data_IF_249944937942
#
_entry.id   IF_249944937942
#
_cell.length_a   1.000
_cell.length_b   1.000
_cell.length_c   1.000
_cell.angle_alpha   90.00
_cell.angle_beta   90.00
_cell.angle_gamma   90.00
#
_symmetry.space_group_name_H-M   'P 1'
#
loop_
_entity.id
_entity.type
_entity.pdbx_description
1 polymer ?
#
# COMPACT_ATOMS: atom_id res chain seq x y z
N UNK A 1 -1.33 -23.94 -6.49
CA UNK A 1 -0.98 -22.53 -7.15
C UNK A 1 0.46 -22.58 -7.01
N UNK A 2 1.26 -22.24 -8.27
CA UNK A 2 2.10 -22.22 -8.61
C UNK A 2 3.17 -21.40 -8.40
N UNK A 3 4.49 -21.31 -8.20
CA UNK A 3 5.35 -20.53 -7.16
C UNK A 3 5.33 -19.16 -8.41
N UNK A 4 5.32 -18.49 -7.69
CA UNK A 4 5.54 -16.88 -8.08
C UNK A 4 6.70 -16.62 -9.42
N UNK A 5 6.48 -16.06 -10.12
CA UNK A 5 7.42 -15.88 -11.34
C UNK A 5 8.60 -14.44 -10.74
N UNK A 6 9.58 -14.18 -11.65
CA UNK A 6 10.30 -13.16 -12.33
C UNK A 6 9.85 -11.80 -11.77
N UNK A 7 8.93 -12.04 -13.09
CA UNK A 7 8.50 -11.38 -13.62
C UNK A 7 7.02 -10.48 -12.49
N UNK A 8 6.32 -11.46 -11.72
CA UNK A 8 5.44 -10.57 -10.95
C UNK A 8 6.20 -10.11 -9.90
N UNK A 9 7.42 -10.74 -9.31
CA UNK A 9 7.78 -10.15 -8.05
C UNK A 9 8.03 -8.21 -8.95
N UNK A 10 8.94 -8.37 -10.05
CA UNK A 10 8.94 -7.21 -10.74
C UNK A 10 7.73 -5.95 -10.72
N UNK A 11 6.64 -6.85 -11.15
CA UNK A 11 5.24 -6.16 -11.04
C UNK A 11 5.02 -5.66 -9.53
N UNK A 12 5.10 -5.81 -8.70
CA UNK A 12 4.61 -6.12 -6.87
C UNK A 12 5.48 -4.88 -6.74
N UNK A 13 6.96 -5.17 -7.22
CA UNK A 13 7.81 -3.75 -6.62
C UNK A 13 7.58 -2.75 -7.03
N UNK A 14 7.44 -2.88 -8.39
CA UNK A 14 7.10 -1.54 -9.42
C UNK A 14 5.49 -1.17 -9.01
N UNK A 15 4.62 -2.04 -8.68
CA UNK A 15 3.54 -1.28 -8.06
C UNK A 15 3.35 -0.78 -6.21
N UNK A 16 4.53 -1.06 -5.54
CA UNK A 16 4.95 -1.09 -4.60
C UNK A 16 5.97 0.08 -4.23
N UNK A 17 6.07 0.82 -5.38
CA UNK A 17 7.38 1.88 -5.64
C UNK A 17 8.61 1.29 -4.63
N UNK A 18 9.19 -0.11 -4.63
CA UNK A 18 10.17 -0.65 -4.20
C UNK A 18 11.48 -0.74 -5.45
N UNK A 19 12.63 -0.48 -4.92
CA UNK A 19 13.63 -0.72 -6.24
C UNK A 19 14.29 -2.13 -5.50
N UNK A 20 14.32 -3.24 -6.26
CA UNK A 20 14.69 -4.45 -5.65
C UNK A 20 16.14 -4.76 -6.47
N UNK A 21 16.96 -5.38 -5.83
CA UNK A 21 18.08 -5.80 -6.66
C UNK A 21 17.63 -7.11 -6.86
N UNK A 22 18.58 -7.96 -7.38
CA UNK A 22 18.35 -9.07 -8.45
C UNK A 22 18.56 -10.04 -7.46
N UNK A 23 19.30 -9.98 -6.25
CA UNK A 23 19.76 -11.09 -5.21
C UNK A 23 18.11 -10.93 -3.98
N UNK A 24 17.53 -9.60 -4.05
CA UNK A 24 16.45 -9.19 -3.68
C UNK A 24 15.39 -9.78 -4.11
N UNK A 25 14.80 -9.76 -5.46
CA UNK A 25 13.92 -10.47 -6.05
C UNK A 25 14.12 -11.76 -6.07
N UNK A 26 15.41 -12.66 -5.86
CA UNK A 26 15.32 -13.91 -6.04
C UNK A 26 15.32 -15.06 -4.79
N UNK A 27 15.31 -13.55 -3.33
CA UNK A 27 14.90 -14.41 -2.84
C UNK A 27 13.77 -14.35 -2.06
N UNK A 28 12.66 -12.58 -2.77
CA UNK A 28 11.37 -12.34 -2.42
C UNK A 28 10.44 -13.51 -3.71
N UNK A 29 10.92 -14.01 -4.68
CA UNK A 29 10.66 -15.08 -5.16
C UNK A 29 10.44 -16.50 -4.39
N UNK A 30 10.86 -16.51 -3.91
CA UNK A 30 11.06 -17.74 -3.02
C UNK A 30 10.10 -17.40 -1.49
N UNK A 31 10.26 -16.23 -0.84
CA UNK A 31 9.44 -16.20 0.78
C UNK A 31 8.26 -15.79 0.27
N UNK A 32 7.69 -14.99 -0.86
CA UNK A 32 6.33 -14.59 -0.95
C UNK A 32 5.54 -16.17 -1.36
N UNK A 33 6.24 -16.68 -2.59
CA UNK A 33 5.73 -18.26 -2.78
C UNK A 33 5.02 -18.73 -1.96
N UNK A 34 6.37 -19.27 -0.89
CA UNK A 34 5.90 -19.87 0.28
C UNK A 34 5.03 -19.31 1.31
N UNK A 35 4.94 -18.06 1.50
CA UNK A 35 3.95 -17.39 2.04
C UNK A 35 2.25 -17.53 1.23
N UNK A 36 2.17 -17.35 0.41
CA UNK A 36 0.97 -17.59 -1.04
C UNK A 36 0.56 -19.07 -0.68
N UNK A 37 1.62 -20.10 -0.95
CA UNK A 37 1.40 -21.39 -0.27
C UNK A 37 0.99 -21.85 0.89
N UNK A 38 1.31 -21.18 1.88
CA UNK A 38 0.73 -21.30 3.24
C UNK A 38 -0.78 -20.68 3.47
N UNK A 39 -1.36 -19.59 2.88
CA UNK A 39 -2.51 -19.00 2.58
C UNK A 39 -3.70 -20.05 1.93
N UNK A 40 -3.32 -20.58 0.97
CA UNK A 40 -3.94 -22.18 0.59
C UNK A 40 -4.73 -22.84 1.31
N UNK A 41 -4.39 -22.93 2.29
CA UNK A 41 -4.94 -24.00 3.74
C UNK A 41 -6.32 -22.83 4.08
N UNK A 42 -6.50 -21.76 3.35
CA UNK A 42 -7.85 -21.42 3.94
C UNK A 42 -9.12 -21.35 2.56
N UNK A 43 -8.56 -22.00 1.58
CA UNK A 43 -9.53 -22.88 0.72
C UNK A 43 -9.85 -24.04 1.19
N UNK A 44 -9.81 -24.51 1.74
CA UNK A 44 -10.37 -25.87 2.40
C UNK A 44 -11.73 -25.61 3.73
N UNK A 45 -11.87 -24.29 4.04
CA UNK A 45 -13.00 -23.21 4.06
C UNK A 45 -14.00 -22.84 3.56
N UNK A 46 -15.46 -23.73 3.81
CA UNK A 46 -16.48 -23.48 2.76
C UNK A 46 -16.76 -22.00 3.17
N UNK A 47 -16.69 -20.63 2.58
CA UNK A 47 -17.18 -19.59 2.90
C UNK A 47 -18.57 -18.67 2.09
N UNK A 48 -18.79 -19.66 1.35
CA UNK A 48 -20.11 -19.64 0.55
C UNK A 48 -21.38 -18.94 1.01
N UNK A 49 -21.30 -19.08 2.48
CA UNK A 49 -22.87 -18.19 3.44
C UNK A 49 -21.97 -17.69 4.53
N UNK A 50 -20.78 -17.19 4.20
CA UNK A 50 -20.15 -16.29 5.87
C UNK A 50 -20.58 -15.14 5.22
N UNK A 51 -21.45 -14.03 5.48
CA UNK A 51 -20.98 -12.42 5.14
C UNK A 51 -19.48 -12.31 5.39
N UNK A 52 -19.01 -11.05 4.41
CA UNK A 52 -17.99 -10.85 4.59
C UNK A 52 -17.75 -9.58 5.50
N UNK A 53 -16.53 -10.06 6.27
CA UNK A 53 -16.42 -9.01 7.69
C UNK A 53 -15.27 -7.99 7.41
N UNK A 54 -16.12 -7.05 7.14
CA UNK A 54 -15.09 -5.17 6.75
C UNK A 54 -14.62 -4.70 7.82
N UNK A 55 -15.23 -4.62 8.86
CA UNK A 55 -15.74 -3.89 10.27
C UNK A 55 -15.69 -4.96 11.44
N UNK A 56 -14.73 -4.72 12.53
CA UNK A 56 -15.09 -5.85 13.68
C UNK A 56 -16.21 -5.15 14.51
N UNK A 57 -16.42 -3.80 14.44
CA UNK A 57 -17.94 -3.37 15.03
C UNK A 57 -18.23 -2.77 14.01
N UNK A 58 -20.01 -2.09 14.30
CA UNK A 58 -20.92 -1.94 13.56
C UNK A 58 -20.67 -0.37 13.30
N UNK A 59 -19.93 -0.61 11.81
CA UNK A 59 -19.42 0.80 11.24
C UNK A 59 -20.79 1.43 10.74
N UNK A 60 -20.85 2.32 10.91
CA UNK A 60 -21.77 3.51 10.41
C UNK A 60 -21.63 4.34 9.76
N UNK A 61 -21.96 5.61 8.46
CA UNK A 61 -21.29 6.24 8.13
C UNK A 61 -21.52 7.34 8.93
N UNK A 62 -19.96 7.80 9.13
CA UNK A 62 -20.26 8.98 9.78
C UNK A 62 -19.78 10.44 8.87
N UNK A 63 -21.12 11.38 9.02
CA UNK A 63 -20.84 12.24 8.40
C UNK A 63 -19.79 13.76 9.31
N UNK A 64 -19.48 14.49 8.11
CA UNK A 64 -18.59 15.87 8.73
C UNK A 64 -19.24 17.15 8.46
N UNK A 65 -20.40 17.72 9.15
CA UNK A 65 -20.61 19.23 8.87
C UNK A 65 -19.69 19.86 8.03
N UNK A 66 -20.37 20.38 6.68
CA UNK A 66 -19.69 21.31 5.72
C UNK A 66 -19.08 22.83 6.39
N UNK A 67 -18.45 22.83 7.59
CA UNK A 67 -18.03 23.61 7.91
C UNK A 67 -16.31 24.30 8.01
N UNK A 68 -15.98 25.27 7.41
CA UNK A 68 -14.54 25.78 7.59
C UNK A 68 -14.02 25.51 8.89
N UNK A 69 -13.00 25.14 8.75
CA UNK A 69 -11.79 25.09 9.88
C UNK A 69 -10.04 25.92 9.67
N UNK A 70 -9.73 26.29 10.89
CA UNK A 70 -8.47 26.92 10.49
C UNK A 70 -7.47 26.21 9.88
N UNK A 71 -6.74 26.46 8.58
CA UNK A 71 -5.69 25.88 8.40
C UNK A 71 -4.32 25.38 9.05
N UNK A 72 -3.77 24.44 9.03
CA UNK A 72 -2.74 24.65 9.15
C UNK A 72 -1.66 25.61 9.07
N UNK A 73 -0.83 26.57 9.87
CA UNK A 73 0.13 27.35 9.51
C UNK A 73 1.12 26.84 8.29
N UNK A 74 1.36 27.45 7.50
CA UNK A 74 2.84 26.62 6.00
C UNK A 74 4.21 26.46 6.45
N UNK A 75 4.45 26.84 7.53
CA UNK A 75 5.35 26.49 8.54
C UNK A 75 5.42 25.24 8.90
N UNK A 76 4.05 24.92 9.32
CA UNK A 76 4.12 23.73 10.09
C UNK A 76 3.76 22.76 8.76
N UNK A 77 3.33 23.10 7.95
CA UNK A 77 3.15 21.93 7.06
C UNK A 77 4.48 21.06 6.77
N UNK A 78 5.40 22.20 5.76
CA UNK A 78 6.49 22.01 5.01
C UNK A 78 7.28 21.53 5.74
N UNK A 79 7.65 21.73 7.44
CA UNK A 79 9.06 21.79 8.34
C UNK A 79 9.02 20.50 8.00
N UNK A 80 8.67 19.21 7.58
CA UNK A 80 9.24 18.12 7.59
C UNK A 80 9.50 17.71 6.03
N UNK A 81 9.51 18.57 5.24
CA UNK A 81 9.47 18.45 3.68
C UNK A 81 11.02 17.91 3.42
N UNK A 82 11.22 17.27 2.66
CA UNK A 82 12.76 16.77 2.23
C UNK A 82 13.55 18.13 1.45
N UNK A 83 13.03 18.58 0.85
CA UNK A 83 13.24 20.02 0.36
C UNK A 83 12.14 21.04 0.24
N UNK A 84 11.78 22.05 -0.08
CA UNK A 84 11.51 23.25 -0.14
C UNK A 84 11.64 24.21 -1.24
N UNK A 85 10.83 24.63 -1.84
CA UNK A 85 11.14 26.03 -2.61
C UNK A 85 9.76 27.37 -1.98
N UNK A 86 10.51 28.64 -1.18
CA UNK A 86 9.44 29.29 -0.49
C UNK A 86 8.38 28.32 0.35
N UNK A 87 7.43 28.65 0.09
CA UNK A 87 6.34 27.96 0.38
C UNK A 87 5.77 26.98 -0.49
N UNK A 88 6.26 26.13 -1.16
CA UNK A 88 6.34 24.48 -2.10
C UNK A 88 7.07 23.90 -1.61
N UNK A 89 6.44 22.65 -2.03
CA UNK A 89 7.49 21.27 -1.54
C UNK A 89 7.75 21.34 -3.03
N UNK A 90 9.35 20.84 -3.36
CA UNK A 90 9.46 20.64 -4.29
C UNK A 90 10.45 19.32 -4.47
N UNK A 91 9.66 18.68 -5.23
CA UNK A 91 9.94 17.53 -5.95
C UNK A 91 10.69 17.21 -7.72
N UNK A 92 11.14 16.12 -8.24
CA UNK A 92 11.56 15.97 -9.43
C UNK A 92 10.06 15.98 -10.56
N UNK A 93 10.65 16.66 -11.26
CA UNK A 93 9.57 16.73 -12.55
C UNK A 93 9.02 16.13 -13.06
N UNK A 94 7.62 16.21 -12.84
CA UNK A 94 7.29 14.47 -13.55
C UNK A 94 7.18 15.21 -15.15
N UNK A 95 8.06 14.04 -15.66
CA UNK A 95 7.68 13.77 -17.39
C UNK A 95 7.00 12.70 -17.92
N UNK A 96 7.00 12.60 -18.80
CA UNK A 96 5.46 11.66 -19.74
C UNK A 96 6.91 10.62 -20.61
#
# INVERSE_FOLDING_TARGET
MDDLTREEILKISELSYLELTDKEISKLQKELSDIIRYFTLLNKLDTKNVELTGHTTKAQSVMREDEVHPPLKTEKVINNAPQTSGEFIKVPPVLE
#
